data_IF_437854584177
#
_entry.id   IF_437854584177
#
_cell.length_a   1.000
_cell.length_b   1.000
_cell.length_c   1.000
_cell.angle_alpha   90.00
_cell.angle_beta   90.00
_cell.angle_gamma   90.00
#
_symmetry.space_group_name_H-M   'P 1'
#
loop_
_entity.id
_entity.type
_entity.pdbx_description
1 polymer ?
#
# COMPACT_ATOMS: atom_id res chain seq x y z
N UNK A 1 25.30 31.30 -19.76
CA UNK A 1 25.81 30.09 -19.93
C UNK A 1 26.33 30.27 -18.28
N UNK A 2 27.01 31.21 -17.74
CA UNK A 2 27.15 31.09 -16.15
C UNK A 2 26.13 31.02 -15.61
N UNK A 3 24.84 31.47 -15.68
CA UNK A 3 23.82 31.20 -14.48
C UNK A 3 23.34 29.63 -14.61
N UNK A 4 23.32 29.12 -15.97
CA UNK A 4 23.11 27.61 -16.10
C UNK A 4 24.11 27.03 -15.55
N UNK A 5 25.00 27.55 -15.53
CA UNK A 5 26.28 26.74 -15.26
C UNK A 5 26.48 26.54 -13.17
N UNK A 6 26.29 27.46 -12.69
CA UNK A 6 25.82 27.98 -11.24
C UNK A 6 24.36 26.96 -11.06
N UNK A 7 23.28 27.01 -11.69
CA UNK A 7 22.42 26.05 -11.38
C UNK A 7 22.71 25.08 -11.16
N UNK A 8 23.40 24.40 -12.15
CA UNK A 8 23.95 22.55 -12.44
C UNK A 8 25.42 22.41 -11.04
N UNK A 9 25.81 23.38 -10.88
CA UNK A 9 27.03 23.31 -9.88
C UNK A 9 25.97 22.84 -8.72
N UNK A 10 24.93 23.81 -8.11
CA UNK A 10 24.28 23.80 -6.48
C UNK A 10 23.25 22.38 -7.17
N UNK A 11 23.33 21.98 -7.76
CA UNK A 11 22.30 20.33 -7.95
C UNK A 11 24.12 19.54 -7.65
N UNK A 12 24.73 19.90 -8.16
CA UNK A 12 25.80 18.48 -7.83
C UNK A 12 26.12 18.83 -6.61
N UNK A 13 26.37 19.67 -5.96
CA UNK A 13 26.62 19.86 -4.70
C UNK A 13 25.93 19.25 -3.75
N UNK A 14 24.38 19.49 -4.01
CA UNK A 14 23.15 19.21 -3.07
C UNK A 14 23.41 17.52 -2.96
N UNK A 15 24.11 16.84 -4.00
CA UNK A 15 23.83 15.28 -4.25
C UNK A 15 25.12 15.01 -3.51
N UNK A 16 26.30 15.51 -3.61
CA UNK A 16 27.36 15.12 -2.72
C UNK A 16 26.91 14.88 -1.10
N UNK A 17 25.95 15.54 -0.20
CA UNK A 17 26.04 15.71 1.05
C UNK A 17 24.96 14.09 1.31
N UNK A 18 24.32 13.60 0.57
CA UNK A 18 23.62 12.30 1.29
C UNK A 18 24.19 11.09 1.04
N UNK A 19 25.84 10.97 0.71
CA UNK A 19 26.97 10.02 0.82
C UNK A 19 27.61 9.93 1.74
N UNK A 20 27.38 10.31 2.94
CA UNK A 20 27.82 10.12 4.42
C UNK A 20 27.29 9.71 5.90
N UNK A 21 25.65 9.29 5.43
CA UNK A 21 25.35 8.64 6.44
C UNK A 21 25.25 7.11 6.75
N UNK A 22 26.67 6.67 6.19
CA UNK A 22 27.05 5.11 6.72
C UNK A 22 28.33 5.26 6.98
N UNK A 23 28.60 4.87 8.21
CA UNK A 23 30.12 4.88 8.74
C UNK A 23 30.57 6.14 10.16
N UNK A 24 30.20 5.34 10.86
CA UNK A 24 30.88 5.34 12.23
C UNK A 24 30.54 4.27 13.21
N UNK A 25 31.20 3.26 13.74
CA UNK A 25 31.34 2.43 15.04
C UNK A 25 31.98 3.11 15.55
N UNK A 26 31.59 3.87 17.20
CA UNK A 26 31.77 4.33 18.37
C UNK A 26 31.67 3.19 19.32
N UNK A 27 32.27 2.49 20.18
CA UNK A 27 31.86 2.13 21.32
C UNK A 27 32.09 3.40 22.59
N UNK A 28 31.19 3.52 23.96
CA UNK A 28 31.74 3.72 24.88
C UNK A 28 31.04 2.97 26.38
N UNK A 29 31.79 2.66 26.66
CA UNK A 29 30.83 2.02 27.95
C UNK A 29 30.63 2.36 29.04
N UNK A 30 28.87 1.81 29.66
CA UNK A 30 28.80 2.44 31.29
C UNK A 30 28.40 1.29 31.70
N UNK A 31 29.30 0.50 32.95
CA UNK A 31 28.73 -0.30 33.79
C UNK A 31 28.05 -0.04 34.87
N UNK A 32 27.33 -0.93 35.55
CA UNK A 32 26.38 -1.13 36.01
C UNK A 32 25.55 -2.55 36.69
N UNK A 33 26.71 -3.20 37.04
CA UNK A 33 26.27 -4.60 37.87
C UNK A 33 24.62 -5.16 38.28
N UNK A 34 24.52 -6.10 37.91
CA UNK A 34 23.86 -7.27 39.22
C UNK A 34 23.35 -9.15 38.46
N UNK A 35 24.54 -9.78 39.21
CA UNK A 35 24.07 -10.83 39.25
C UNK A 35 23.11 -11.19 38.42
N UNK A 36 23.45 -12.63 37.60
CA UNK A 36 24.39 -14.37 38.32
C UNK A 36 24.04 -15.15 37.09
N UNK A 37 24.93 -16.42 37.14
CA UNK A 37 25.03 -17.32 36.43
C UNK A 37 24.00 -18.69 35.95
N UNK A 38 24.06 -19.14 34.87
CA UNK A 38 23.86 -20.41 33.91
C UNK A 38 23.43 -20.89 32.96
N UNK A 39 24.38 -21.06 31.92
CA UNK A 39 24.82 -22.18 31.30
C UNK A 39 24.33 -22.56 29.92
N UNK A 40 25.26 -22.48 29.03
CA UNK A 40 25.33 -23.79 28.19
C UNK A 40 24.35 -24.09 27.21
N UNK A 41 24.23 -24.29 25.89
CA UNK A 41 24.54 -24.75 25.13
C UNK A 41 23.78 -24.14 23.79
N UNK A 42 24.28 -23.80 22.80
CA UNK A 42 24.24 -23.78 21.46
C UNK A 42 24.18 -25.49 20.71
N UNK A 43 23.00 -25.96 20.37
CA UNK A 43 23.78 -25.50 18.44
C UNK A 43 22.83 -25.96 17.68
N UNK A 44 22.75 -25.44 16.21
CA UNK A 44 21.75 -25.86 15.14
C UNK A 44 21.02 -24.73 14.39
N UNK A 45 21.42 -24.32 13.42
CA UNK A 45 20.85 -23.69 12.25
C UNK A 45 20.07 -24.84 12.11
N UNK A 46 18.55 -24.27 11.06
CA UNK A 46 17.50 -25.24 10.73
C UNK A 46 17.46 -24.60 9.47
N UNK A 47 17.56 -25.34 8.89
CA UNK A 47 17.58 -25.10 7.04
C UNK A 47 16.31 -24.05 6.80
N UNK A 48 16.07 -22.86 5.79
CA UNK A 48 15.11 -22.48 5.15
C UNK A 48 13.82 -23.41 4.18
N UNK A 49 12.83 -23.74 4.41
CA UNK A 49 11.99 -23.99 3.32
C UNK A 49 12.58 -23.56 2.20
N UNK A 50 12.35 -24.76 1.10
CA UNK A 50 12.81 -24.85 -0.18
C UNK A 50 11.82 -24.04 -1.31
N UNK A 51 12.28 -23.21 -2.05
CA UNK A 51 11.33 -22.15 -2.97
C UNK A 51 10.27 -22.67 -3.84
N UNK A 52 9.23 -22.58 -3.69
CA UNK A 52 8.12 -23.05 -4.14
C UNK A 52 7.51 -22.79 -5.17
N UNK A 53 8.10 -22.76 -6.39
CA UNK A 53 8.18 -22.67 -7.83
C UNK A 53 6.65 -22.17 -7.83
N UNK A 54 5.70 -21.06 -8.11
CA UNK A 54 4.89 -20.86 -7.96
C UNK A 54 4.54 -21.06 -10.11
N UNK A 55 3.09 -21.88 -10.30
CA UNK A 55 2.92 -22.62 -11.49
C UNK A 55 2.76 -21.21 -12.58
N UNK A 56 3.21 -21.47 -13.57
CA UNK A 56 3.48 -20.35 -14.59
C UNK A 56 1.79 -20.46 -15.39
N UNK A 57 1.64 -18.68 -15.02
CA UNK A 57 0.19 -18.16 -15.89
C UNK A 57 -0.11 -19.02 -16.74
N UNK A 58 -1.33 -19.37 -16.59
CA UNK A 58 -2.22 -20.08 -17.85
C UNK A 58 -3.35 -18.93 -18.49
N UNK A 59 -2.80 -18.78 -19.69
CA UNK A 59 -3.48 -17.79 -20.13
C UNK A 59 -4.98 -18.23 -20.58
N UNK A 60 -5.85 -17.15 -20.18
CA UNK A 60 -7.35 -17.87 -20.41
C UNK A 60 -7.68 -17.27 -21.62
N UNK A 61 -8.18 -18.27 -22.21
CA UNK A 61 -8.78 -17.62 -23.87
C UNK A 61 -9.78 -16.48 -23.52
N UNK A 62 -9.10 -15.49 -24.84
CA UNK A 62 -10.05 -13.97 -24.74
C UNK A 62 -11.45 -14.61 -25.40
N UNK A 63 -12.41 -14.63 -24.72
CA UNK A 63 -14.01 -14.52 -24.97
C UNK A 63 -14.26 -13.65 -25.76
N UNK A 64 -14.60 -13.25 -27.04
CA UNK A 64 -15.29 -12.46 -27.55
C UNK A 64 -16.84 -12.06 -27.82
N UNK A 65 -17.14 -11.64 -26.28
CA UNK A 65 -18.79 -11.45 -25.85
C UNK A 65 -18.56 -9.34 -26.75
N UNK A 66 -19.84 -9.90 -26.83
CA UNK A 66 -20.43 -8.16 -27.80
C UNK A 66 -20.54 -7.48 -26.10
N UNK A 67 -19.94 -6.17 -26.79
CA UNK A 67 -19.82 -5.16 -26.05
C UNK A 67 -20.75 -4.79 -24.74
N UNK A 68 -20.95 -5.53 -23.76
CA UNK A 68 -21.37 -5.35 -22.43
C UNK A 68 -20.94 -3.53 -21.73
N UNK A 69 -21.95 -2.90 -21.12
CA UNK A 69 -21.65 -1.56 -20.73
C UNK A 69 -20.17 -2.05 -19.45
N UNK A 70 -19.09 -1.43 -19.08
CA UNK A 70 -18.34 -1.94 -18.40
C UNK A 70 -19.00 -1.49 -16.70
N UNK A 71 -18.80 -2.26 -16.33
CA UNK A 71 -18.93 -2.41 -15.01
C UNK A 71 -18.36 -1.26 -13.78
N UNK A 72 -19.19 -0.26 -13.43
CA UNK A 72 -19.06 0.79 -12.13
C UNK A 72 -18.83 0.35 -10.96
N UNK A 73 -17.47 0.62 -10.73
CA UNK A 73 -16.87 -0.08 -9.57
C UNK A 73 -16.46 1.17 -8.65
N UNK A 74 -16.96 1.48 -7.34
CA UNK A 74 -16.56 2.58 -6.22
C UNK A 74 -15.78 2.04 -4.92
N UNK A 75 -14.69 2.66 -5.23
CA UNK A 75 -14.22 2.37 -3.75
C UNK A 75 -13.91 3.64 -2.73
N UNK A 76 -14.20 3.19 -1.66
CA UNK A 76 -13.79 4.52 -0.60
C UNK A 76 -12.63 3.95 0.82
N UNK A 77 -12.19 4.81 0.88
CA UNK A 77 -10.61 4.47 1.49
C UNK A 77 -11.47 5.32 3.00
N UNK A 78 -10.96 4.51 4.24
CA UNK A 78 -11.37 4.41 5.89
C UNK A 78 -10.59 6.15 6.11
N UNK A 79 -9.17 5.68 6.48
CA UNK A 79 -8.21 6.86 6.63
C UNK A 79 -7.16 6.88 5.51
N UNK A 80 -7.09 8.23 4.91
CA UNK A 80 -6.02 8.60 4.18
C UNK A 80 -6.46 8.44 2.61
N UNK A 81 -5.77 7.20 1.97
CA UNK A 81 -5.92 7.27 0.90
C UNK A 81 -4.52 6.49 -0.14
N UNK A 82 -4.96 7.30 -1.38
CA UNK A 82 -3.50 6.93 -2.48
C UNK A 82 -2.34 7.53 -1.59
N UNK A 83 -0.97 7.28 -1.87
CA UNK A 83 0.30 7.52 -1.40
C UNK A 83 0.57 7.52 -0.20
N UNK A 84 -0.05 5.71 0.47
CA UNK A 84 0.35 5.53 2.21
C UNK A 84 1.13 4.40 2.01
N UNK A 85 1.79 4.07 0.41
CA UNK A 85 2.68 3.41 0.26
C UNK A 85 3.13 2.04 0.84
N UNK A 86 1.44 1.35 1.44
CA UNK A 86 0.99 0.23 1.88
C UNK A 86 -0.60 0.04 1.59
N UNK A 87 -1.25 -0.24 2.43
CA UNK A 87 -2.66 -1.02 2.84
C UNK A 87 -3.45 -0.38 1.56
N UNK A 88 -3.68 1.14 1.40
CA UNK A 88 -4.30 1.86 0.59
C UNK A 88 -4.07 1.69 -0.84
N UNK A 89 -2.38 1.68 -0.84
CA UNK A 89 -1.78 1.56 -2.23
C UNK A 89 -1.88 0.51 -2.76
N UNK A 90 -2.15 -0.67 -2.22
CA UNK A 90 -2.28 -1.92 -2.41
C UNK A 90 -3.33 -2.00 -2.84
N UNK A 91 -4.80 -1.56 -2.41
CA UNK A 91 -5.97 -1.73 -2.56
C UNK A 91 -6.18 -0.65 -4.19
N UNK A 92 -5.65 0.30 -4.06
CA UNK A 92 -5.43 1.57 -5.26
C UNK A 92 -4.89 0.42 -6.77
N UNK A 93 -3.42 -0.56 -6.49
CA UNK A 93 -3.35 -1.18 -7.72
C UNK A 93 -4.16 -1.84 -8.30
N UNK A 94 -4.86 -2.88 -7.14
CA UNK A 94 -5.96 -3.93 -7.27
C UNK A 94 -6.94 -3.15 -8.54
N UNK A 95 -7.74 -2.13 -8.11
CA UNK A 95 -8.74 -1.07 -8.68
C UNK A 95 -7.95 -0.84 -10.11
N UNK A 96 -6.51 -0.19 -10.24
CA UNK A 96 -5.79 -0.01 -12.03
C UNK A 96 -5.64 -0.78 -12.24
N UNK A 97 -5.63 -2.38 -11.79
CA UNK A 97 -5.54 -3.52 -12.46
C UNK A 97 -6.57 -4.09 -13.21
N UNK A 98 -7.62 -4.06 -12.15
CA UNK A 98 -8.96 -4.22 -12.81
C UNK A 98 -9.54 -3.03 -13.67
N UNK A 99 -9.06 -2.10 -13.80
CA UNK A 99 -9.61 -1.13 -14.88
C UNK A 99 -8.89 -1.76 -16.22
N UNK A 100 -7.44 -1.63 -16.06
CA UNK A 100 -6.68 -2.08 -17.32
C UNK A 100 -7.13 -3.57 -17.90
N UNK A 101 -7.74 -4.44 -16.92
CA UNK A 101 -7.65 -5.48 -17.61
C UNK A 101 -8.83 -6.37 -17.59
N UNK A 102 -9.84 -5.79 -17.01
CA UNK A 102 -11.39 -6.41 -16.89
C UNK A 102 -12.51 -5.20 -17.65
N UNK A 103 -11.37 -3.60 -17.77
CA UNK A 103 -12.57 -2.54 -18.58
C UNK A 103 -13.86 -2.17 -17.50
N UNK A 104 -13.24 -2.06 -16.28
CA UNK A 104 -14.46 -1.66 -15.30
C UNK A 104 -13.88 -0.13 -15.44
N UNK A 105 -15.32 0.64 -15.07
CA UNK A 105 -15.44 2.37 -15.13
C UNK A 105 -15.36 2.00 -12.99
N UNK A 106 -14.15 2.88 -12.81
CA UNK A 106 -13.83 3.05 -11.45
C UNK A 106 -14.03 4.68 -10.57
N UNK A 107 -14.12 4.56 -9.71
CA UNK A 107 -14.53 6.09 -8.51
C UNK A 107 -13.64 5.94 -7.80
N UNK A 108 -13.15 6.72 -6.67
CA UNK A 108 -12.76 6.64 -5.40
C UNK A 108 -13.52 7.80 -4.77
N UNK A 109 -12.77 7.90 -3.29
CA UNK A 109 -13.25 8.15 -2.69
C UNK A 109 -12.32 7.63 -1.01
N UNK A 110 -12.28 9.11 -0.08
CA UNK A 110 -11.54 9.18 1.15
C UNK A 110 -12.86 9.79 1.94
N UNK A 111 -12.73 9.05 3.25
CA UNK A 111 -13.03 9.41 4.38
C UNK A 111 -12.58 10.47 5.22
N UNK A 112 -13.41 11.40 5.85
CA UNK A 112 -12.74 12.43 6.66
C UNK A 112 -11.88 11.42 7.59
N UNK A 113 -11.10 11.94 8.41
CA UNK A 113 -9.95 11.94 9.69
C UNK A 113 -10.56 11.09 10.66
N UNK A 114 -11.88 11.73 10.47
CA UNK A 114 -12.71 11.78 12.03
C UNK A 114 -13.77 10.05 11.45
N UNK A 115 -13.44 10.66 9.68
CA UNK A 115 -14.76 9.64 9.43
C UNK A 115 -15.67 9.47 9.64
N UNK A 116 -16.61 10.87 10.12
CA UNK A 116 -17.90 11.04 10.22
C UNK A 116 -19.08 11.28 8.85
N UNK A 117 -18.13 11.07 7.95
CA UNK A 117 -19.03 10.93 6.73
C UNK A 117 -18.94 9.41 5.80
N UNK A 118 -18.49 8.22 6.57
CA UNK A 118 -17.75 7.00 5.65
C UNK A 118 -19.64 6.61 5.53
N UNK A 119 -20.21 6.85 6.02
CA UNK A 119 -22.05 5.72 5.66
C UNK A 119 -21.87 6.58 4.66
N UNK A 120 -22.27 8.14 4.54
CA UNK A 120 -22.84 9.11 3.45
C UNK A 120 -21.60 8.45 2.18
N UNK A 121 -20.55 8.34 2.06
CA UNK A 121 -19.66 8.16 0.99
C UNK A 121 -19.58 7.15 0.25
N UNK A 122 -20.21 5.69 1.12
CA UNK A 122 -20.35 4.54 0.70
C UNK A 122 -21.32 4.61 -0.12
N UNK A 123 -22.91 5.21 1.01
CA UNK A 123 -24.73 5.29 0.08
C UNK A 123 -23.90 6.27 -1.46
N UNK A 124 -23.24 7.21 -1.30
CA UNK A 124 -22.93 7.84 -2.40
C UNK A 124 -22.36 7.26 -3.83
N UNK A 125 -21.29 6.52 -2.92
CA UNK A 125 -20.92 5.33 -3.99
C UNK A 125 -22.04 4.29 -4.83
N UNK A 126 -22.67 4.09 -3.42
CA UNK A 126 -23.72 2.90 -3.98
C UNK A 126 -24.62 3.22 -5.31
N UNK A 127 -25.13 4.89 -5.32
CA UNK A 127 -25.87 5.48 -6.67
C UNK A 127 -25.22 5.35 -7.37
N UNK A 128 -23.53 5.28 -7.21
CA UNK A 128 -23.50 5.49 -8.86
C UNK A 128 -22.58 4.21 -9.73
N UNK A 129 -22.40 3.46 -9.08
CA UNK A 129 -21.83 2.58 -9.08
C UNK A 129 -22.66 1.03 -8.67
N UNK A 130 -22.18 -0.45 -9.70
CA UNK A 130 -22.42 -1.49 -9.04
C UNK A 130 -22.06 -2.54 -8.11
N UNK A 131 -20.86 -1.94 -8.24
CA UNK A 131 -20.07 -2.90 -6.97
C UNK A 131 -19.48 -1.50 -6.21
N UNK A 132 -19.24 -1.13 -4.76
CA UNK A 132 -18.63 -0.74 -3.68
C UNK A 132 -17.69 -1.44 -2.92
N UNK A 133 -16.39 -0.99 -2.67
CA UNK A 133 -15.53 -1.43 -1.70
C UNK A 133 -15.25 -0.59 -0.54
N UNK A 134 -15.41 -0.67 0.76
CA UNK A 134 -14.86 -0.20 1.88
C UNK A 134 -13.75 0.02 2.24
N UNK A 135 -12.70 0.34 2.28
CA UNK A 135 -11.13 -0.49 2.34
C UNK A 135 -10.66 0.92 3.95
N UNK A 136 -10.96 -0.93 4.73
CA UNK A 136 -10.67 -0.36 5.98
C UNK A 136 -11.40 -0.64 7.24
N UNK A 137 -11.01 -1.01 8.58
CA UNK A 137 -11.44 -1.65 9.48
C UNK A 137 -12.67 -1.10 9.99
N UNK A 138 -13.11 0.12 10.24
CA UNK A 138 -13.95 0.69 10.85
C UNK A 138 -15.15 1.28 10.25
N UNK A 139 -14.86 0.54 8.63
CA UNK A 139 -16.79 0.39 7.89
C UNK A 139 -17.31 -1.13 8.22
N UNK A 140 -16.59 -1.70 9.01
CA UNK A 140 -17.49 -2.69 9.12
C UNK A 140 -19.12 -2.20 9.70
N UNK A 141 -19.39 -1.48 10.64
CA UNK A 141 -20.44 -0.96 10.91
C UNK A 141 -21.38 0.14 9.55
N UNK A 142 -20.28 0.92 9.22
CA UNK A 142 -21.53 1.88 8.26
C UNK A 142 -21.37 0.82 7.13
N UNK A 143 -20.75 -0.01 6.51
CA UNK A 143 -21.21 -0.94 5.45
C UNK A 143 -22.34 -1.57 5.60
N UNK A 144 -22.49 -2.18 6.82
CA UNK A 144 -23.65 -3.24 7.16
C UNK A 144 -25.24 -2.03 6.90
N UNK A 145 -24.78 -0.68 7.53
CA UNK A 145 -26.06 0.10 7.18
C UNK A 145 -26.43 0.68 5.97
N UNK A 146 -25.24 1.00 4.66
CA UNK A 146 -25.27 1.28 3.81
C UNK A 146 -26.27 0.35 2.68
N UNK A 147 -25.50 -1.46 2.84
CA UNK A 147 -26.25 -2.23 2.22
C UNK A 147 -27.23 -2.72 2.73
N UNK A 148 -28.29 -1.89 3.95
CA UNK A 148 -29.47 -1.97 3.72
C UNK A 148 -30.53 -1.15 3.65
N UNK A 149 -29.62 -0.17 2.88
CA UNK A 149 -30.62 0.80 2.36
C UNK A 149 -31.27 0.76 1.23
#
# INVERSE_FOLDING_TARGET
MRKRLMLVLSILFAFSLIAAACGDSGSDDNAGSDSGPESTEAPASTEAPASTEAPSSSEAPASTEAMAEPVKVGVVFDIGGRGDQSFNDSAAAGLDKAVAELGVEASEAAASNDGSDREDLLNLQAEGNDLVFGIGFLFAEPITNAAKA
#
